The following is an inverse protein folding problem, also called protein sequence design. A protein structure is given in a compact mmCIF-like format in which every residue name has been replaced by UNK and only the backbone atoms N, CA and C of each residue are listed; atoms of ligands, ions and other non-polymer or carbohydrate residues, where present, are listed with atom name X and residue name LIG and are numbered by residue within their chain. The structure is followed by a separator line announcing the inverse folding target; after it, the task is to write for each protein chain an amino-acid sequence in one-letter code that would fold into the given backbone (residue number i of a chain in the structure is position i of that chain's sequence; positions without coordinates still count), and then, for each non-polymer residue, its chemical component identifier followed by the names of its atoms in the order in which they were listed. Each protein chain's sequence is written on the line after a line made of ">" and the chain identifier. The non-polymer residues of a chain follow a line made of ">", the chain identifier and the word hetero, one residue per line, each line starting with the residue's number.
data_IF_627448400092
#
_entry.id   IF_627448400092
#
_cell.length_a   1.000
_cell.length_b   1.000
_cell.length_c   1.000
_cell.angle_alpha   90.00
_cell.angle_beta   90.00
_cell.angle_gamma   90.00
#
_symmetry.space_group_name_H-M   'P 1'
#
loop_
_entity.id
_entity.type
_entity.pdbx_description
1 polymer ?
#
# COMPACT_ATOMS: atom_id res chain seq x y z
N UNK A 1 0.17 19.97 -3.48
CA UNK A 1 -0.47 18.72 -3.33
C UNK A 1 0.04 17.56 -4.39
N UNK A 2 0.83 16.35 -3.47
CA UNK A 2 1.53 15.54 -4.37
C UNK A 2 2.65 16.17 -5.40
N UNK A 3 3.13 17.37 -5.93
CA UNK A 3 4.00 17.49 -6.53
C UNK A 3 3.92 17.19 -8.08
N UNK A 4 2.91 16.31 -8.68
CA UNK A 4 2.71 16.12 -9.83
C UNK A 4 2.24 17.13 -10.87
N UNK A 5 2.61 16.88 -12.21
CA UNK A 5 2.87 17.73 -13.53
C UNK A 5 1.01 18.22 -13.94
N UNK A 6 1.09 19.71 -13.98
CA UNK A 6 -0.10 20.19 -13.79
C UNK A 6 -1.24 19.70 -15.19
N UNK A 7 -0.42 19.18 -15.99
CA UNK A 7 -1.04 18.40 -17.49
C UNK A 7 -1.37 17.02 -16.99
N UNK A 8 -1.17 16.45 -16.05
CA UNK A 8 -1.87 15.33 -14.73
C UNK A 8 -2.84 15.14 -14.20
N UNK A 9 -3.34 16.44 -13.47
CA UNK A 9 -4.53 16.96 -13.10
C UNK A 9 -5.66 16.78 -13.49
N UNK A 10 -6.55 16.22 -13.03
CA UNK A 10 -8.01 15.60 -13.25
C UNK A 10 -8.54 16.03 -11.87
N UNK A 11 -10.26 16.71 -11.95
CA UNK A 11 -10.72 17.03 -11.16
C UNK A 11 -12.32 15.98 -11.29
N UNK A 12 -11.89 14.85 -11.82
CA UNK A 12 -13.10 13.79 -11.97
C UNK A 12 -13.38 13.66 -10.46
N UNK A 13 -14.87 14.07 -9.98
CA UNK A 13 -15.49 13.19 -9.09
C UNK A 13 -16.07 11.81 -9.17
N UNK A 14 -15.45 10.72 -8.62
CA UNK A 14 -16.40 9.23 -8.52
C UNK A 14 -17.70 9.52 -7.75
N UNK A 15 -19.13 9.67 -8.28
CA UNK A 15 -20.28 9.42 -7.21
C UNK A 15 -19.99 8.43 -7.11
N UNK A 16 -19.87 7.64 -5.40
CA UNK A 16 -19.89 6.24 -4.87
C UNK A 16 -21.45 5.51 -5.92
N UNK A 17 -22.68 6.50 -5.79
CA UNK A 17 -23.48 5.76 -6.26
C UNK A 17 -23.03 5.57 -8.22
N UNK A 18 -22.44 5.58 -9.00
CA UNK A 18 -21.83 5.48 -10.27
C UNK A 18 -20.92 3.83 -10.08
N UNK A 19 -20.21 4.01 -8.53
CA UNK A 19 -19.51 2.98 -8.52
C UNK A 19 -20.07 2.02 -8.20
N UNK A 20 -21.10 1.91 -6.85
CA UNK A 20 -21.79 0.90 -6.95
C UNK A 20 -22.76 0.43 -7.67
N UNK A 21 -23.10 0.73 -8.84
CA UNK A 21 -24.00 0.63 -9.68
C UNK A 21 -22.74 -0.30 -10.87
N UNK A 22 -21.84 0.59 -11.52
CA UNK A 22 -21.21 -0.04 -12.55
C UNK A 22 -20.65 -1.17 -12.15
N UNK A 23 -19.93 -1.45 -10.88
CA UNK A 23 -19.23 -2.30 -10.16
C UNK A 23 -19.89 -3.42 -9.46
N UNK A 24 -21.80 -3.77 -9.91
CA UNK A 24 -22.16 -4.55 -9.21
C UNK A 24 -22.04 -4.74 -7.78
N UNK A 25 -21.60 -3.89 -6.73
CA UNK A 25 -21.30 -4.22 -5.87
C UNK A 25 -22.40 -4.65 -4.48
N UNK A 26 -21.95 -5.58 -3.57
CA UNK A 26 -23.02 -6.01 -2.77
C UNK A 26 -23.18 -5.31 -1.60
N UNK A 27 -24.19 -5.25 -0.86
CA UNK A 27 -24.58 -4.09 0.26
C UNK A 27 -23.89 -4.22 1.48
N UNK A 28 -23.41 -5.28 1.76
CA UNK A 28 -21.84 -5.09 2.40
C UNK A 28 -20.45 -4.29 2.47
N UNK A 29 -20.29 -4.67 1.18
CA UNK A 29 -19.26 -3.73 0.47
C UNK A 29 -19.87 -1.84 0.26
N UNK A 30 -20.48 -1.60 -0.08
CA UNK A 30 -21.49 -0.47 -0.32
C UNK A 30 -21.47 0.18 1.38
N UNK A 31 -22.10 -0.69 2.19
CA UNK A 31 -22.22 -0.01 3.61
C UNK A 31 -20.81 0.53 3.80
N UNK A 32 -19.72 -0.55 3.86
CA UNK A 32 -18.07 -0.12 4.03
C UNK A 32 -17.62 0.84 3.58
N UNK A 33 -17.82 1.48 2.56
CA UNK A 33 -17.38 2.21 1.56
C UNK A 33 -18.35 3.65 2.13
N UNK A 34 -19.31 3.97 2.68
CA UNK A 34 -20.10 4.66 2.84
C UNK A 34 -19.78 4.77 4.64
N UNK A 35 -19.57 4.01 5.36
CA UNK A 35 -19.13 4.36 6.33
C UNK A 35 -17.12 4.43 6.59
N UNK A 36 -16.51 4.02 5.81
CA UNK A 36 -15.19 4.76 5.51
C UNK A 36 -14.97 5.86 4.75
N UNK A 37 -15.64 6.20 3.57
CA UNK A 37 -14.98 7.06 3.22
C UNK A 37 -16.27 7.81 2.43
N UNK A 38 -15.52 9.72 2.60
CA UNK A 38 -16.38 10.95 2.36
C UNK A 38 -16.83 11.11 0.94
N UNK A 39 -15.62 10.84 0.32
CA UNK A 39 -15.48 11.36 -0.69
C UNK A 39 -14.63 10.05 -1.85
N UNK A 40 -14.60 10.12 -3.19
CA UNK A 40 -13.78 9.46 -4.11
C UNK A 40 -13.38 10.41 -5.14
N UNK A 41 -12.37 11.13 -5.33
CA UNK A 41 -11.81 12.06 -6.36
C UNK A 41 -10.79 11.40 -7.36
N UNK A 42 -10.80 11.32 -8.37
CA UNK A 42 -9.42 11.36 -9.40
C UNK A 42 -8.84 12.60 -9.69
N UNK A 43 -7.58 12.78 -8.63
CA UNK A 43 -6.94 13.71 -8.80
C UNK A 43 -5.82 13.64 -9.90
N UNK A 44 -5.43 12.82 -9.88
CA UNK A 44 -4.55 13.17 -11.74
C UNK A 44 -4.68 11.64 -12.17
N UNK A 45 -4.31 11.99 -14.05
CA UNK A 45 -4.33 10.62 -14.85
C UNK A 45 -2.67 10.36 -15.12
N UNK A 46 -2.10 9.56 -14.98
CA UNK A 46 -0.70 9.37 -15.30
C UNK A 46 -0.59 8.73 -16.50
N UNK A 47 -0.15 9.58 -17.93
CA UNK A 47 -0.09 8.70 -19.29
C UNK A 47 0.35 9.39 -20.07
N UNK A 48 1.26 8.83 -20.89
CA UNK A 48 2.51 9.08 -21.93
C UNK A 48 2.39 10.53 -22.51
N UNK A 49 1.26 10.81 -22.91
CA UNK A 49 0.87 12.32 -23.59
C UNK A 49 1.19 13.16 -22.40
N UNK A 50 0.90 12.98 -21.32
CA UNK A 50 0.95 14.19 -20.08
C UNK A 50 2.16 14.38 -19.48
N UNK A 51 2.62 13.72 -19.18
CA UNK A 51 4.37 13.80 -18.22
C UNK A 51 5.40 13.38 -19.74
N UNK A 52 4.95 13.34 -20.66
CA UNK A 52 6.75 12.90 -21.49
C UNK A 52 7.14 11.87 -21.56
N UNK A 53 6.80 10.80 -20.47
CA UNK A 53 7.73 9.35 -19.87
C UNK A 53 6.63 8.77 -21.12
N UNK A 54 7.11 7.67 -21.93
CA UNK A 54 6.83 6.78 -22.83
C UNK A 54 6.06 5.38 -21.64
N UNK A 55 5.30 4.30 -22.67
CA UNK A 55 4.29 3.63 -22.04
C UNK A 55 5.39 2.79 -21.79
N UNK A 56 5.34 2.00 -20.68
CA UNK A 56 5.62 0.84 -20.54
C UNK A 56 4.98 -0.43 -20.41
N UNK A 57 5.86 -1.87 -20.53
CA UNK A 57 5.21 -3.14 -21.75
C UNK A 57 3.78 -3.47 -20.73
N UNK A 58 4.11 -3.00 -19.29
CA UNK A 58 2.99 -3.68 -18.65
C UNK A 58 2.15 -2.83 -17.90
N UNK A 59 2.69 -1.39 -17.72
CA UNK A 59 2.27 0.02 -17.50
C UNK A 59 1.47 0.86 -18.56
N UNK A 60 0.23 1.03 -19.09
CA UNK A 60 0.01 1.60 -19.97
C UNK A 60 -0.34 3.57 -19.88
N UNK A 61 -0.92 3.25 -18.39
CA UNK A 61 -1.28 4.41 -17.83
C UNK A 61 -1.43 4.33 -16.27
N UNK A 62 -1.59 5.02 -15.41
CA UNK A 62 -2.13 4.91 -13.59
C UNK A 62 -2.92 5.82 -13.85
N UNK A 63 -3.99 5.84 -12.53
CA UNK A 63 -4.36 6.64 -11.73
C UNK A 63 -4.54 7.22 -10.36
N UNK A 64 -4.38 8.46 -9.95
CA UNK A 64 -4.27 8.95 -8.70
C UNK A 64 -5.56 9.38 -8.03
N UNK A 65 -6.35 8.55 -7.47
CA UNK A 65 -7.27 8.60 -6.89
C UNK A 65 -7.16 9.42 -5.39
N UNK A 66 -7.89 10.68 -4.90
CA UNK A 66 -8.34 11.41 -3.58
C UNK A 66 -9.03 10.59 -2.70
N UNK A 67 -9.22 10.05 -1.66
CA UNK A 67 -10.00 9.05 -1.28
C UNK A 67 -10.01 10.11 0.33
N UNK A 68 -10.94 10.74 0.58
CA UNK A 68 -11.26 11.60 2.08
C UNK A 68 -11.94 10.39 2.52
N UNK A 69 -11.46 10.26 3.80
CA UNK A 69 -12.00 9.26 5.05
C UNK A 69 -12.40 9.92 5.89
N UNK A 70 -13.56 9.53 6.80
CA UNK A 70 -14.34 10.24 7.40
C UNK A 70 -13.72 9.39 8.71
N UNK A 71 -12.97 8.31 8.87
CA UNK A 71 -12.09 8.35 10.05
C UNK A 71 -10.83 7.48 9.99
N UNK A 72 -9.73 7.86 10.77
CA UNK A 72 -8.35 7.28 10.79
C UNK A 72 -8.18 6.23 10.34
N UNK A 73 -9.28 5.38 10.96
CA UNK A 73 -9.14 3.96 11.35
C UNK A 73 -10.26 3.34 10.20
N UNK A 74 -9.52 2.94 9.24
CA UNK A 74 -10.96 2.38 8.14
C UNK A 74 -10.34 0.59 7.87
N UNK A 75 -11.17 0.21 7.05
CA UNK A 75 -10.73 -1.63 7.17
C UNK A 75 -9.94 -1.23 5.46
N UNK A 76 -9.23 -1.78 5.74
CA UNK A 76 -8.30 -2.20 4.82
C UNK A 76 -9.01 -2.79 3.50
N UNK A 77 -9.70 -3.31 3.42
CA UNK A 77 -10.55 -4.75 2.52
C UNK A 77 -11.22 -3.20 1.84
N UNK A 78 -11.64 -2.09 2.34
CA UNK A 78 -12.15 -1.64 1.36
C UNK A 78 -11.03 -1.06 0.46
N UNK A 79 -9.82 -0.43 0.46
CA UNK A 79 -9.03 0.07 -0.30
C UNK A 79 -9.11 -0.95 -1.13
N UNK A 80 -8.63 -2.33 -1.00
CA UNK A 80 -8.18 -3.56 -1.84
C UNK A 80 -10.00 -4.04 -2.98
N UNK A 81 -10.75 -3.39 -2.59
CA UNK A 81 -12.12 -3.57 -3.12
C UNK A 81 -11.97 -2.80 -4.00
N UNK A 82 -11.67 -1.47 -3.80
CA UNK A 82 -12.14 0.11 -4.04
C UNK A 82 -10.59 -0.23 -5.50
N UNK A 83 -9.45 -0.83 -5.47
CA UNK A 83 -8.39 -1.42 -6.62
C UNK A 83 -8.70 -2.41 -7.51
N UNK A 84 -9.87 -3.35 -6.95
CA UNK A 84 -9.95 -4.30 -7.95
C UNK A 84 -11.00 -4.30 -8.80
N UNK A 85 -12.39 -3.04 -8.37
CA UNK A 85 -12.84 -2.70 -9.52
C UNK A 85 -12.16 -1.83 -10.82
N UNK A 86 -10.97 -1.25 -10.67
CA UNK A 86 -11.01 -0.20 -11.51
C UNK A 86 -9.54 -1.10 -12.07
N UNK A 87 -10.07 -1.89 -13.53
CA UNK A 87 -8.82 -2.68 -14.08
C UNK A 87 -7.24 -1.93 -14.75
N UNK A 88 -7.24 -1.57 -13.69
CA UNK A 88 -5.77 -0.10 -13.79
C UNK A 88 -5.26 0.05 -12.63
N UNK A 89 -3.92 0.39 -12.87
CA UNK A 89 -2.62 0.69 -11.52
C UNK A 89 -3.58 2.09 -10.95
N UNK A 90 -3.86 1.80 -9.54
CA UNK A 90 -3.91 2.90 -8.50
C UNK A 90 -3.50 3.42 -7.38
N UNK A 91 -2.74 4.61 -7.68
CA UNK A 91 -2.46 4.91 -6.33
C UNK A 91 -2.74 6.01 -5.33
N UNK A 92 -3.78 5.34 -4.36
CA UNK A 92 -4.65 6.34 -3.60
C UNK A 92 -3.91 6.47 -2.51
N UNK A 93 -4.62 8.18 -2.89
CA UNK A 93 -4.08 8.89 -1.43
C UNK A 93 -5.00 9.04 -0.66
N UNK A 94 -5.16 8.83 0.66
CA UNK A 94 -5.86 8.62 1.60
C UNK A 94 -6.09 10.18 2.50
N UNK A 95 -6.72 10.37 2.87
CA UNK A 95 -7.17 12.08 3.02
C UNK A 95 -7.88 11.65 4.48
N UNK A 96 -6.95 12.48 5.62
CA UNK A 96 -8.51 12.54 6.95
C UNK A 96 -7.95 13.88 7.59
N UNK A 97 -8.51 14.53 7.33
CA UNK A 97 -8.53 15.67 8.29
C UNK A 97 -7.13 16.89 7.36
N UNK A 98 -5.90 16.80 8.25
CA UNK A 98 -5.14 17.44 6.95
C UNK A 98 -3.65 16.43 7.05
N UNK A 99 -4.01 14.91 7.33
CA UNK A 99 -3.09 14.30 7.34
C UNK A 99 -3.56 13.23 6.07
N UNK A 100 -2.28 13.14 5.42
CA UNK A 100 -2.11 11.69 4.01
C UNK A 100 -1.75 11.11 4.37
N UNK A 101 -1.83 9.81 3.44
CA UNK A 101 -0.99 8.61 3.21
C UNK A 101 -0.94 8.12 1.86
N UNK A 102 -0.11 7.25 1.70
CA UNK A 102 -0.27 6.88 0.35
C UNK A 102 -0.39 5.50 0.59
N UNK A 103 -1.55 4.98 -0.48
CA UNK A 103 -1.58 3.42 -0.69
C UNK A 103 -1.80 2.76 -1.79
N UNK A 104 -1.46 2.02 -1.96
CA UNK A 104 -1.63 1.01 -3.65
C UNK A 104 -1.69 -0.51 -3.10
N UNK A 105 -2.67 -1.20 -3.95
CA UNK A 105 -2.92 -2.67 -3.96
C UNK A 105 -1.73 -3.18 -5.23
N UNK A 106 -0.99 -4.01 -4.80
CA UNK A 106 -0.39 -4.95 -5.38
C UNK A 106 -1.17 -6.53 -5.78
N UNK A 107 -0.41 -7.53 -4.55
CA UNK A 107 -0.82 -9.22 -4.47
C UNK A 107 -1.44 -8.27 -2.87
N UNK A 108 -1.36 -7.17 -1.65
CA UNK A 108 -1.37 -6.85 -0.67
C UNK A 108 -2.08 -5.01 -0.44
N UNK A 109 -2.78 -4.84 0.18
CA UNK A 109 -2.47 -3.27 0.53
C UNK A 109 -1.43 -2.96 1.24
N UNK A 110 -0.95 -2.05 0.29
CA UNK A 110 0.47 -1.74 1.01
C UNK A 110 -0.03 0.46 1.53
N UNK A 111 0.86 0.67 2.22
CA UNK A 111 0.72 2.04 3.07
C UNK A 111 1.72 2.59 3.67
N UNK A 112 1.64 4.13 3.31
CA UNK A 112 2.68 4.27 4.15
C UNK A 112 2.29 5.19 5.46
N UNK A 113 3.06 5.93 6.58
CA UNK A 113 2.69 6.48 7.49
C UNK A 113 1.85 7.39 6.99
N UNK A 114 0.78 7.84 7.80
CA UNK A 114 0.31 9.47 7.56
C UNK A 114 1.19 10.10 8.09
N UNK A 115 1.37 11.21 7.00
CA UNK A 115 2.22 12.55 7.30
C UNK A 115 1.41 13.84 6.84
N UNK A 116 1.42 15.34 7.18
CA UNK A 116 0.76 16.44 6.57
C UNK A 116 0.58 16.18 5.24
N UNK A 117 -0.45 16.58 4.61
CA UNK A 117 -0.83 16.49 3.25
C UNK A 117 -0.29 17.43 2.59
N UNK A 118 0.65 18.56 2.96
CA UNK A 118 1.13 19.30 2.80
C UNK A 118 2.80 18.55 2.61
N UNK A 119 3.40 17.91 2.86
CA UNK A 119 4.37 16.89 2.70
C UNK A 119 4.49 15.59 2.10
N UNK A 120 2.98 15.42 1.57
CA UNK A 120 2.51 14.27 0.46
C UNK A 120 3.48 14.74 -0.34
N UNK A 121 4.72 14.19 -1.29
CA UNK A 121 4.87 14.29 -2.55
C UNK A 121 4.72 12.78 -3.20
N UNK A 122 4.31 13.01 -4.72
CA UNK A 122 5.12 11.48 -5.50
C UNK A 122 6.26 12.20 -6.72
N UNK A 123 7.32 11.89 -6.56
CA UNK A 123 8.71 11.02 -7.64
C UNK A 123 7.35 10.55 -8.83
N UNK A 124 7.83 11.39 -10.32
CA UNK A 124 7.61 10.39 -11.05
C UNK A 124 9.20 9.90 -11.91
N UNK A 125 9.69 9.26 -11.18
CA UNK A 125 11.30 8.50 -11.51
C UNK A 125 11.47 7.28 -12.46
N UNK A 126 11.71 7.43 -13.53
CA UNK A 126 12.01 6.29 -14.26
C UNK A 126 11.99 6.63 -15.70
N UNK A 127 12.17 5.49 -16.64
CA UNK A 127 12.51 6.01 -18.29
C UNK A 127 11.31 5.33 -19.09
N UNK A 128 10.38 5.14 -18.28
CA UNK A 128 8.58 4.77 -18.73
C UNK A 128 8.15 4.32 -17.58
N UNK A 129 6.65 4.24 -17.89
CA UNK A 129 5.88 4.04 -17.00
C UNK A 129 5.89 2.85 -16.50
N UNK A 130 6.37 1.58 -16.62
CA UNK A 130 6.62 0.44 -15.65
C UNK A 130 7.98 0.83 -14.21
N UNK A 131 8.75 1.38 -14.97
CA UNK A 131 10.00 1.87 -13.81
C UNK A 131 8.73 2.83 -12.93
N UNK A 132 8.33 3.80 -13.75
CA UNK A 132 7.65 4.82 -12.67
C UNK A 132 6.99 3.98 -11.64
N UNK A 133 5.81 3.00 -11.95
CA UNK A 133 4.94 2.39 -11.04
C UNK A 133 5.92 1.81 -9.41
N UNK A 134 6.84 0.53 -10.59
CA UNK A 134 7.73 0.35 -9.35
C UNK A 134 8.29 1.11 -8.41
N UNK A 135 8.98 2.17 -8.68
CA UNK A 135 9.33 3.17 -8.17
C UNK A 135 8.27 3.54 -6.26
N UNK A 136 7.00 4.08 -7.27
CA UNK A 136 6.18 3.96 -6.37
C UNK A 136 5.67 2.83 -5.76
N UNK A 137 5.67 1.48 -5.89
CA UNK A 137 5.17 0.31 -5.50
C UNK A 137 6.46 0.54 -4.00
N UNK A 138 7.84 0.17 -4.28
CA UNK A 138 8.79 0.39 -3.90
C UNK A 138 8.74 1.76 -2.62
N UNK A 139 8.33 2.86 -2.98
CA UNK A 139 8.50 3.94 -2.41
C UNK A 139 6.99 3.71 -0.90
N UNK A 140 5.94 3.20 -1.55
CA UNK A 140 4.73 2.79 -0.45
C UNK A 140 5.01 1.66 0.17
N UNK A 141 5.47 0.41 -0.17
CA UNK A 141 5.67 -0.56 0.36
C UNK A 141 6.54 -0.90 1.03
N UNK A 142 7.25 0.42 0.97
CA UNK A 142 9.06 0.84 2.16
C UNK A 142 10.04 -0.50 1.79
N UNK A 143 10.14 -1.21 0.42
CA UNK A 143 10.45 -1.86 -0.08
C UNK A 143 11.67 -1.51 -0.28
N UNK A 144 13.27 -2.06 0.07
CA UNK A 144 14.20 -1.50 -0.93
C UNK A 144 14.91 -3.40 -1.74
N UNK A 145 14.69 -3.01 -2.96
CA UNK A 145 15.61 -3.57 -3.70
C UNK A 145 16.41 -4.11 -3.78
N UNK A 146 17.05 -5.15 -3.11
CA UNK A 146 18.08 -5.74 -3.29
C UNK A 146 18.84 -6.19 -4.79
N UNK A 147 19.99 -5.99 -5.34
CA UNK A 147 20.49 -6.27 -6.77
C UNK A 147 20.55 -7.94 -7.11
N UNK A 148 19.65 -7.77 -7.95
CA UNK A 148 18.94 -9.26 -8.60
C UNK A 148 17.89 -9.73 -8.40
N UNK A 149 16.93 -9.02 -7.75
CA UNK A 149 15.32 -9.68 -7.08
C UNK A 149 14.41 -8.80 -7.89
N UNK A 150 13.49 -9.46 -8.30
CA UNK A 150 12.32 -8.48 -8.88
C UNK A 150 11.64 -8.24 -7.61
N UNK A 151 10.97 -6.81 -8.23
CA UNK A 151 9.77 -6.23 -7.06
C UNK A 151 9.19 -7.03 -6.43
N UNK A 152 8.31 -8.29 -7.00
CA UNK A 152 7.84 -9.57 -6.26
C UNK A 152 8.44 -10.52 -5.63
N UNK A 153 9.59 -10.72 -5.69
CA UNK A 153 10.36 -11.78 -4.73
C UNK A 153 10.58 -11.08 -3.83
N UNK A 154 11.41 -9.53 -3.88
CA UNK A 154 11.70 -8.57 -2.68
C UNK A 154 10.32 -8.54 -1.73
N UNK A 155 9.41 -8.22 -2.33
CA UNK A 155 8.12 -7.59 -1.44
C UNK A 155 8.02 -9.45 -1.02
N UNK A 156 7.79 -10.26 -1.35
CA UNK A 156 7.55 -11.74 -0.82
C UNK A 156 8.74 -12.03 0.61
N UNK A 157 10.04 -11.28 0.23
CA UNK A 157 11.42 -11.78 1.30
C UNK A 157 10.63 -10.32 2.27
N UNK A 158 10.35 -9.18 2.59
CA UNK A 158 10.01 -8.61 3.41
C UNK A 158 8.79 -8.57 3.76
N UNK A 159 7.55 -9.51 3.10
CA UNK A 159 7.05 -10.01 4.45
C UNK A 159 6.85 -11.38 5.08
N UNK A 160 7.56 -12.41 4.53
CA UNK A 160 8.78 -13.29 5.48
C UNK A 160 9.20 -12.53 6.35
N UNK A 161 9.62 -11.73 6.44
CA UNK A 161 10.56 -10.84 7.09
C UNK A 161 10.06 -10.32 8.74
N UNK A 162 9.12 -9.57 7.59
CA UNK A 162 7.69 -8.88 9.31
C UNK A 162 7.19 -9.39 9.51
N UNK A 163 7.08 -10.76 8.80
CA UNK A 163 5.93 -12.52 10.15
C UNK A 163 6.78 -12.72 10.68
N UNK A 164 8.37 -13.06 10.60
CA UNK A 164 9.25 -13.38 11.85
C UNK A 164 9.94 -12.79 12.89
N UNK A 165 9.77 -11.62 12.86
CA UNK A 165 9.90 -10.03 13.32
C UNK A 165 8.70 -10.37 14.32
N UNK A 166 7.81 -10.05 13.95
CA UNK A 166 6.42 -9.86 14.86
C UNK A 166 6.12 -11.20 15.75
N UNK A 167 6.56 -12.18 14.94
CA UNK A 167 6.46 -13.55 16.16
C UNK A 167 7.83 -13.84 17.10
N UNK A 168 9.13 -13.38 16.83
CA UNK A 168 9.94 -13.26 17.62
C UNK A 168 9.33 -12.40 18.62
N UNK A 169 9.15 -10.87 18.51
CA UNK A 169 8.72 -9.90 19.31
C UNK A 169 7.41 -10.47 20.25
N UNK A 170 6.13 -11.35 19.72
CA UNK A 170 5.39 -12.15 20.47
C UNK A 170 6.28 -13.21 21.46
N UNK A 171 7.03 -13.85 20.62
CA UNK A 171 7.42 -15.36 21.91
C UNK A 171 8.71 -14.29 22.86
N UNK A 172 9.55 -13.09 22.36
CA UNK A 172 10.33 -12.93 23.60
C UNK A 172 9.72 -11.80 24.88
N UNK A 173 8.18 -11.45 24.46
CA UNK A 173 7.46 -11.07 25.05
C UNK A 173 6.92 -12.12 26.26
N UNK A 174 6.41 -13.43 25.42
CA UNK A 174 5.94 -14.19 26.76
C UNK A 174 6.80 -14.57 26.96
N UNK A 175 7.69 -15.02 26.77
CA UNK A 175 9.48 -15.44 27.67
C UNK A 175 9.45 -14.62 28.29
N UNK A 176 9.46 -13.36 28.75
CA UNK A 176 9.77 -12.36 29.15
C UNK A 176 8.75 -13.04 30.48
N UNK A 177 7.37 -12.74 30.33
CA UNK A 177 5.99 -12.89 31.44
C UNK A 177 6.13 -14.10 31.95
N UNK A 178 6.84 -15.23 31.40
CA UNK A 178 6.61 -16.57 31.88
C UNK A 178 7.34 -17.17 33.21
N UNK A 179 6.52 -17.47 34.08
CA UNK A 179 7.15 -18.34 35.26
C UNK A 179 8.18 -19.12 35.20
N UNK A 180 7.23 -19.73 34.33
CA UNK A 180 7.56 -21.84 34.99
C UNK A 180 8.99 -21.35 34.03
N UNK A 181 10.29 -22.47 34.46
CA UNK A 181 11.58 -22.47 33.68
C UNK A 181 11.40 -23.47 32.44
N UNK A 182 10.64 -24.47 32.57
CA UNK A 182 10.50 -25.43 31.54
C UNK A 182 9.81 -24.62 30.28
N UNK A 183 8.34 -24.26 30.78
CA UNK A 183 7.86 -23.26 29.53
C UNK A 183 8.20 -21.91 28.95
N UNK A 184 9.40 -21.44 29.58
CA UNK A 184 10.36 -20.10 29.31
C UNK A 184 11.70 -20.96 28.50
N UNK A 185 11.83 -21.84 28.62
CA UNK A 185 12.90 -22.63 27.94
C UNK A 185 12.99 -22.74 26.79
N UNK A 186 11.40 -23.54 26.65
CA UNK A 186 10.76 -23.07 25.10
C UNK A 186 10.57 -22.41 24.34
N UNK A 187 9.93 -21.21 25.18
CA UNK A 187 9.98 -20.37 24.01
C UNK A 187 10.90 -19.35 23.83
N UNK A 188 11.94 -19.67 24.38
CA UNK A 188 13.20 -19.15 24.30
C UNK A 188 13.90 -19.80 22.82
N UNK A 189 14.02 -20.93 23.41
CA UNK A 189 14.39 -22.03 22.13
C UNK A 189 13.73 -21.83 20.42
N UNK A 190 12.18 -22.11 20.65
CA UNK A 190 11.79 -21.33 18.93
C UNK A 190 12.06 -20.04 19.00
N UNK A 191 12.08 -19.21 19.94
CA UNK A 191 12.46 -17.55 19.37
C UNK A 191 13.80 -17.64 18.98
N UNK A 192 14.96 -18.14 19.01
CA UNK A 192 16.17 -18.80 19.00
C UNK A 192 15.92 -19.54 17.39
N UNK A 193 15.26 -20.00 17.08
CA UNK A 193 15.12 -20.74 15.49
C UNK A 193 14.41 -20.04 14.42
N UNK A 194 13.68 -19.20 15.38
CA UNK A 194 13.05 -17.89 14.23
C UNK A 194 13.78 -16.99 13.85
N UNK A 195 14.78 -16.25 15.06
CA UNK A 195 16.13 -15.85 14.37
C UNK A 195 17.20 -16.10 13.84
N UNK A 196 17.58 -17.48 13.60
CA UNK A 196 18.29 -18.45 12.79
C UNK A 196 17.42 -18.23 11.25
N UNK A 197 16.11 -18.17 11.43
CA UNK A 197 15.44 -18.24 9.67
C UNK A 197 15.38 -17.06 9.50
N UNK A 198 15.00 -15.76 10.48
CA UNK A 198 15.26 -14.26 9.98
C UNK A 198 16.87 -14.18 8.90
N UNK A 199 17.63 -14.50 10.00
CA UNK A 199 19.48 -14.79 9.66
C UNK A 199 19.30 -15.54 8.25
N UNK A 200 18.60 -15.88 7.90
CA UNK A 200 18.98 -17.06 6.15
C UNK A 200 17.93 -16.07 5.12
N UNK A 201 17.46 -15.87 5.75
CA UNK A 201 16.78 -14.67 4.35
C UNK A 201 17.19 -13.22 4.55
N UNK A 202 18.28 -12.95 5.07
CA UNK A 202 19.11 -11.69 5.27
C UNK A 202 20.38 -11.72 4.60
N UNK A 203 20.80 -13.40 4.07
CA UNK A 203 21.97 -13.80 3.66
C UNK A 203 21.80 -14.37 2.26
#
# INVERSE_FOLDING_TARGET
>A
MLGLPQLTETSKQLPKKAIYTEFQMNAAAKEKIDADISRITIVNEIAPNKINIPAGENVKSFFVLLVSLKKKEYDEKTIATLSKLIPQNILFVLEYENESRLAIYHTKVMQTSWKPTEEQKVELNGLNLDTVWENIVIAVGGVNIEKGNTLDEQIEINDKKQKLEKEIVRLEKQARAEKQPKKKFELVQAEKELKEKLKLLEE
#
